data_IF_459849174059
#
_entry.id   IF_459849174059
#
_cell.length_a   1.000
_cell.length_b   1.000
_cell.length_c   1.000
_cell.angle_alpha   90.00
_cell.angle_beta   90.00
_cell.angle_gamma   90.00
#
_symmetry.space_group_name_H-M   'P 1'
#
loop_
_entity.id
_entity.type
_entity.pdbx_description
1 polymer ?
#
# COMPACT_ATOMS: atom_id res chain seq x y z
N UNK A 1 -2.11 -55.17 -33.07
CA UNK A 1 -2.77 -53.95 -32.89
C UNK A 1 -1.97 -53.63 -31.09
N UNK A 2 -0.78 -52.90 -31.32
CA UNK A 2 -0.29 -52.51 -29.86
C UNK A 2 -0.93 -51.59 -29.39
N UNK A 3 -0.84 -51.82 -27.97
CA UNK A 3 -1.22 -51.10 -27.35
C UNK A 3 -1.05 -49.62 -26.60
N UNK A 4 0.22 -49.21 -26.91
CA UNK A 4 1.15 -48.46 -26.99
C UNK A 4 0.19 -46.84 -27.35
N UNK A 5 -0.26 -46.62 -28.12
CA UNK A 5 -0.75 -44.90 -28.53
C UNK A 5 -1.84 -44.91 -27.89
N UNK A 6 -2.30 -45.09 -26.80
CA UNK A 6 -3.61 -44.58 -25.59
C UNK A 6 -2.89 -43.80 -24.43
N UNK A 7 -0.95 -44.02 -24.58
CA UNK A 7 -1.15 -43.03 -23.18
C UNK A 7 -0.35 -41.77 -23.90
N UNK A 8 -0.03 -41.50 -24.97
CA UNK A 8 0.63 -40.18 -25.63
C UNK A 8 -0.58 -38.96 -25.60
N UNK A 9 -1.89 -39.68 -25.95
CA UNK A 9 -2.76 -38.94 -26.02
C UNK A 9 -3.13 -37.58 -24.38
N UNK A 10 -3.72 -38.32 -23.66
CA UNK A 10 -3.64 -38.01 -22.06
C UNK A 10 -2.93 -36.80 -21.39
N UNK A 11 -1.31 -36.73 -22.03
CA UNK A 11 -0.46 -36.38 -21.81
C UNK A 11 -0.53 -35.14 -22.58
N UNK A 12 -1.07 -34.84 -23.47
CA UNK A 12 -1.18 -33.31 -24.30
C UNK A 12 -2.01 -32.48 -23.94
N UNK A 13 -3.06 -33.00 -23.20
CA UNK A 13 -4.66 -32.30 -22.81
C UNK A 13 -4.75 -31.61 -21.38
N UNK A 14 -3.12 -32.32 -20.91
CA UNK A 14 -3.05 -31.59 -19.13
C UNK A 14 -1.97 -30.30 -19.37
N UNK A 15 -1.08 -30.68 -20.56
CA UNK A 15 -0.09 -29.99 -21.26
C UNK A 15 -1.03 -28.22 -21.42
N UNK A 16 -1.79 -28.50 -21.97
CA UNK A 16 -2.45 -27.15 -22.65
C UNK A 16 -3.85 -26.72 -21.91
N UNK A 17 -4.38 -27.44 -20.67
CA UNK A 17 -5.40 -26.46 -19.63
C UNK A 17 -4.06 -25.77 -18.90
N UNK A 18 -2.93 -26.15 -18.65
CA UNK A 18 -2.09 -25.31 -18.14
C UNK A 18 -1.12 -24.09 -18.07
N UNK A 19 -1.22 -24.09 -19.92
CA UNK A 19 -0.76 -23.06 -20.47
C UNK A 19 -1.89 -22.00 -20.62
N UNK A 20 -3.21 -22.82 -20.72
CA UNK A 20 -4.19 -21.67 -20.50
C UNK A 20 -4.51 -20.90 -19.48
N UNK A 21 -4.27 -21.64 -18.27
CA UNK A 21 -4.24 -20.93 -16.86
C UNK A 21 -3.25 -20.21 -16.34
N UNK A 22 -2.15 -20.42 -16.75
CA UNK A 22 -0.97 -19.47 -16.78
C UNK A 22 -1.12 -18.06 -17.76
N UNK A 23 -1.86 -17.95 -18.88
CA UNK A 23 -2.65 -16.78 -19.81
C UNK A 23 -3.60 -16.14 -19.50
N UNK A 24 -4.55 -16.96 -18.41
CA UNK A 24 -5.52 -15.93 -17.35
C UNK A 24 -5.04 -15.73 -16.43
N UNK A 25 -4.17 -16.24 -16.00
CA UNK A 25 -3.30 -15.53 -14.43
C UNK A 25 -2.52 -14.15 -14.77
N UNK A 26 -1.90 -14.46 -16.22
CA UNK A 26 -1.37 -13.03 -17.04
C UNK A 26 -2.52 -12.07 -17.43
N UNK A 27 -3.28 -12.25 -17.68
CA UNK A 27 -3.98 -11.14 -18.09
C UNK A 27 -5.27 -10.57 -16.93
N UNK A 28 -5.85 -11.63 -15.97
CA UNK A 28 -6.00 -11.30 -14.77
C UNK A 28 -5.28 -9.90 -14.00
N UNK A 29 -3.94 -10.38 -13.94
CA UNK A 29 -2.44 -9.34 -13.37
C UNK A 29 -2.21 -8.12 -14.07
N UNK A 30 -2.82 -7.56 -15.56
CA UNK A 30 -2.73 -6.31 -16.07
C UNK A 30 -3.98 -5.81 -15.95
N UNK A 31 -5.22 -5.64 -15.48
CA UNK A 31 -6.58 -4.96 -14.99
C UNK A 31 -6.09 -3.98 -14.16
N UNK A 32 -5.56 -4.24 -13.13
CA UNK A 32 -5.01 -3.82 -11.94
C UNK A 32 -3.75 -2.09 -11.80
N UNK A 33 -3.53 -1.92 -13.28
CA UNK A 33 -2.94 -0.80 -13.30
C UNK A 33 -4.06 0.00 -13.80
N UNK A 34 -4.82 0.00 -14.37
CA UNK A 34 -5.97 1.06 -15.05
C UNK A 34 -7.04 1.96 -14.02
N UNK A 35 -7.24 1.57 -12.67
CA UNK A 35 -7.79 1.76 -11.64
C UNK A 35 -7.28 3.07 -10.95
N UNK A 36 -7.16 4.39 -11.85
CA UNK A 36 -6.84 5.42 -10.94
C UNK A 36 -5.24 6.16 -11.14
N UNK A 37 -5.70 6.67 -12.48
CA UNK A 37 -4.58 8.06 -12.64
C UNK A 37 -5.41 9.23 -12.19
N UNK A 38 -6.07 9.39 -10.86
CA UNK A 38 -6.45 10.35 -10.24
C UNK A 38 -5.50 10.93 -9.56
N UNK A 39 -5.22 12.36 -10.18
CA UNK A 39 -4.32 13.21 -9.04
C UNK A 39 -4.52 12.68 -7.60
N UNK A 40 -3.83 12.81 -6.18
CA UNK A 40 -4.17 13.55 -4.70
C UNK A 40 -4.98 15.04 -4.95
N UNK A 41 -5.75 14.70 -4.09
CA UNK A 41 -6.50 16.00 -3.60
C UNK A 41 -5.25 16.56 -2.33
N UNK A 42 -5.87 17.71 -2.55
CA UNK A 42 -4.90 18.54 -1.70
C UNK A 42 -5.24 18.10 0.34
N UNK A 43 -6.83 17.38 0.22
CA UNK A 43 -6.87 16.65 1.41
C UNK A 43 -6.50 15.39 1.80
N UNK A 44 -5.86 14.84 0.90
CA UNK A 44 -5.92 13.32 0.77
C UNK A 44 -3.86 13.45 0.84
N UNK A 45 -3.47 14.79 0.45
CA UNK A 45 -2.09 14.88 0.34
C UNK A 45 -2.21 15.12 2.20
N UNK A 46 -2.92 16.35 2.96
CA UNK A 46 -3.08 16.34 3.85
C UNK A 46 -3.20 15.21 5.09
N UNK A 47 -3.80 14.13 4.50
CA UNK A 47 -3.65 12.83 5.39
C UNK A 47 -2.34 12.19 5.41
N UNK A 48 -1.85 12.14 4.32
CA UNK A 48 -0.77 11.37 4.41
C UNK A 48 0.65 12.28 5.13
N UNK A 49 0.41 13.35 4.87
CA UNK A 49 1.57 14.24 5.99
C UNK A 49 1.09 14.40 7.21
N UNK A 50 0.44 14.06 8.20
CA UNK A 50 -0.68 14.16 8.76
C UNK A 50 -0.09 12.72 9.29
N UNK A 51 -0.19 11.80 8.69
CA UNK A 51 -0.10 10.37 9.41
C UNK A 51 1.82 10.01 9.30
N UNK A 52 2.28 10.73 8.28
CA UNK A 52 4.38 10.50 7.90
C UNK A 52 4.35 11.16 9.93
N UNK A 53 4.06 12.42 9.87
CA UNK A 53 3.92 13.31 11.12
C UNK A 53 4.13 12.33 12.12
N UNK A 54 2.70 12.18 12.77
CA UNK A 54 2.71 11.05 14.02
C UNK A 54 3.10 10.29 13.63
N UNK A 55 3.59 9.28 12.79
CA UNK A 55 4.60 8.66 12.80
C UNK A 55 5.82 8.49 13.27
N UNK A 56 6.50 9.72 12.42
CA UNK A 56 7.95 10.28 12.95
C UNK A 56 8.06 10.75 14.88
N UNK A 57 6.72 11.11 15.15
CA UNK A 57 6.61 11.52 16.73
C UNK A 57 6.73 10.16 17.24
N UNK A 58 6.00 8.67 17.11
CA UNK A 58 5.70 7.36 17.51
C UNK A 58 7.06 6.93 17.61
N UNK A 59 8.04 7.08 16.16
CA UNK A 59 9.02 6.63 16.19
C UNK A 59 10.34 7.42 17.53
N UNK A 60 10.09 8.85 17.36
CA UNK A 60 10.93 9.65 18.44
C UNK A 60 10.76 9.10 19.70
N UNK A 61 9.67 8.90 20.42
CA UNK A 61 9.01 8.59 21.25
C UNK A 61 9.91 7.29 22.15
N UNK A 62 10.26 6.27 21.09
CA UNK A 62 10.60 5.37 21.46
C UNK A 62 12.32 5.18 21.91
N UNK A 63 12.60 6.73 21.23
CA UNK A 63 14.52 6.97 21.55
C UNK A 63 14.38 7.82 22.36
N UNK A 64 13.92 8.97 22.88
CA UNK A 64 13.74 10.38 23.51
C UNK A 64 12.50 10.38 23.45
N UNK A 65 11.92 10.19 24.78
CA UNK A 65 10.31 10.55 25.08
C UNK A 65 9.67 11.56 25.45
N UNK A 66 10.67 12.63 25.80
CA UNK A 66 10.57 14.29 26.29
C UNK A 66 10.68 14.71 24.51
N UNK A 67 11.21 14.53 24.09
CA UNK A 67 11.22 15.49 22.80
C UNK A 67 9.70 15.59 21.80
N UNK A 68 10.03 13.69 22.13
CA UNK A 68 8.66 13.08 21.30
C UNK A 68 7.16 13.34 21.82
N UNK A 69 7.09 14.12 23.26
CA UNK A 69 5.71 15.04 23.71
C UNK A 69 6.08 16.22 23.25
N UNK A 70 6.66 17.11 23.45
CA UNK A 70 6.63 18.44 22.32
C UNK A 70 6.66 18.59 20.72
N UNK A 71 6.60 16.95 20.26
CA UNK A 71 6.34 17.03 18.81
C UNK A 71 4.62 16.92 19.42
N UNK A 72 4.12 15.73 19.68
CA UNK A 72 3.16 15.70 19.54
C UNK A 72 1.97 16.64 20.39
N UNK A 73 2.24 17.41 21.32
CA UNK A 73 1.81 18.75 21.62
C UNK A 73 1.81 19.90 20.42
N UNK A 74 2.36 19.84 19.75
CA UNK A 74 2.65 20.51 18.63
C UNK A 74 1.94 20.12 17.29
N UNK A 75 1.93 18.92 17.70
CA UNK A 75 1.11 18.46 16.51
C UNK A 75 -0.61 18.03 16.59
N UNK A 76 -0.72 18.27 18.01
CA UNK A 76 -2.05 18.20 18.36
C UNK A 76 -2.68 19.54 18.46
N UNK A 77 -1.93 20.63 17.89
CA UNK A 77 -2.58 21.65 18.19
C UNK A 77 -2.22 22.49 16.70
N UNK A 78 -1.95 21.99 15.11
CA UNK A 78 -1.28 22.55 14.09
C UNK A 78 -3.06 21.31 13.63
N UNK A 79 -3.03 20.07 13.76
CA UNK A 79 -3.33 19.10 12.63
C UNK A 79 -5.35 19.30 13.28
N UNK A 80 -5.82 19.58 11.81
CA UNK A 80 -6.94 19.99 11.63
C UNK A 80 -7.79 18.52 11.79
N UNK A 81 -7.94 17.81 12.68
CA UNK A 81 -8.90 16.32 13.19
C UNK A 81 -10.04 16.74 12.13
N UNK A 82 -10.45 17.47 12.41
CA UNK A 82 -12.24 17.92 11.12
C UNK A 82 -11.94 17.20 10.02
N UNK A 83 -11.05 18.27 9.43
CA UNK A 83 -10.44 17.90 7.69
C UNK A 83 -10.31 16.45 7.64
N UNK A 84 -9.23 15.68 8.42
CA UNK A 84 -8.97 14.56 8.42
C UNK A 84 -10.21 13.67 8.64
N UNK A 85 -10.86 13.86 9.84
CA UNK A 85 -12.26 12.59 9.70
C UNK A 85 -12.49 12.66 8.35
N UNK A 86 -13.27 14.07 7.98
CA UNK A 86 -13.81 14.45 6.65
C UNK A 86 -13.53 13.33 5.73
N UNK A 87 -11.99 13.55 5.55
CA UNK A 87 -11.12 12.86 4.30
C UNK A 87 -10.90 11.61 4.40
N UNK A 88 -11.10 10.69 5.81
CA UNK A 88 -11.30 9.72 6.20
C UNK A 88 -12.51 9.19 5.62
N UNK A 89 -13.89 10.29 6.13
CA UNK A 89 -15.10 9.23 5.88
C UNK A 89 -15.54 9.93 4.28
N UNK A 90 -14.92 10.33 3.47
CA UNK A 90 -14.75 10.37 1.90
C UNK A 90 -14.06 9.39 1.45
N UNK A 91 -12.83 8.95 1.63
CA UNK A 91 -12.33 7.91 1.13
C UNK A 91 -13.03 6.57 1.72
N UNK A 92 -13.37 6.23 3.08
CA UNK A 92 -14.51 5.15 3.21
C UNK A 92 -15.94 4.79 2.32
N UNK A 93 -16.12 5.79 0.99
CA UNK A 93 -16.97 5.93 0.56
C UNK A 93 -16.62 5.27 -0.73
N UNK A 94 -15.31 5.57 -1.10
CA UNK A 94 -14.63 5.13 -2.59
C UNK A 94 -13.51 4.56 -1.78
N UNK A 95 -13.33 2.84 -1.60
CA UNK A 95 -12.62 1.85 -0.63
C UNK A 95 -11.63 1.81 -1.61
N UNK A 96 -11.91 1.73 -3.04
CA UNK A 96 -10.59 1.60 -4.25
C UNK A 96 -9.23 2.82 -3.82
N UNK A 97 -9.62 3.76 -3.04
CA UNK A 97 -9.08 4.82 -3.10
C UNK A 97 -8.12 4.56 -2.10
N UNK A 98 -8.09 3.46 -1.18
CA UNK A 98 -7.08 3.61 0.26
C UNK A 98 -6.22 2.90 -0.38
N UNK A 99 -6.36 2.18 -1.34
CA UNK A 99 -4.87 1.36 -2.17
C UNK A 99 -3.68 1.95 -2.63
N UNK A 100 -3.75 3.80 -3.10
CA UNK A 100 -3.49 4.57 -3.29
C UNK A 100 -3.22 5.17 -2.67
N UNK A 101 -3.75 5.63 -1.11
CA UNK A 101 -3.03 6.36 -0.07
C UNK A 101 -2.66 5.76 0.61
N UNK A 102 -2.76 4.62 0.99
CA UNK A 102 -1.25 3.41 1.26
C UNK A 102 0.02 3.26 0.69
N UNK A 103 -0.13 3.38 -0.71
CA UNK A 103 0.91 3.30 -1.47
C UNK A 103 1.91 4.55 -1.20
N UNK A 104 1.39 5.75 -0.93
CA UNK A 104 1.62 7.15 -1.15
C UNK A 104 2.17 7.00 0.37
N UNK A 105 1.87 6.87 1.62
CA UNK A 105 2.19 6.65 2.47
C UNK A 105 3.73 5.66 2.90
N UNK A 106 3.19 4.87 2.35
CA UNK A 106 4.50 4.08 2.10
C UNK A 106 5.89 4.55 1.49
N UNK A 107 5.11 5.43 0.43
CA UNK A 107 6.79 6.22 -0.24
C UNK A 107 6.76 7.00 0.79
N UNK A 108 6.01 8.34 1.25
CA UNK A 108 6.54 9.42 2.14
C UNK A 108 6.88 8.27 3.36
N UNK A 109 6.72 7.25 3.73
CA UNK A 109 7.73 6.61 4.61
C UNK A 109 9.20 6.15 4.78
N UNK A 110 8.99 5.91 3.57
CA UNK A 110 10.61 5.54 2.77
C UNK A 110 11.51 6.39 3.13
N UNK A 111 10.45 8.03 2.12
CA UNK A 111 11.63 9.01 2.03
C UNK A 111 11.52 9.78 3.24
N UNK A 112 10.83 9.75 4.02
CA UNK A 112 11.44 10.09 5.38
C UNK A 112 12.38 9.63 6.34
N UNK A 113 13.33 11.13 6.53
CA UNK A 113 14.84 10.98 7.36
C UNK A 113 15.07 9.98 8.88
N UNK A 114 13.80 9.90 9.30
CA UNK A 114 13.70 8.68 10.66
C UNK A 114 13.88 7.56 10.16
N UNK A 115 13.66 6.77 8.93
CA UNK A 115 13.66 5.26 8.57
C UNK A 115 15.16 4.96 8.67
N UNK A 116 15.96 6.07 8.61
CA UNK A 116 17.58 5.73 8.36
C UNK A 116 18.20 4.48 9.78
N UNK A 117 17.33 4.75 11.13
CA UNK A 117 17.61 4.02 12.35
C UNK A 117 17.06 2.73 12.44
N UNK A 118 15.81 2.21 11.91
CA UNK A 118 15.25 0.82 11.66
C UNK A 118 15.96 -0.53 11.03
N UNK A 119 16.78 0.01 10.32
CA UNK A 119 17.80 -1.38 10.05
C UNK A 119 19.20 -1.28 10.35
N UNK A 120 19.43 -0.62 11.23
CA UNK A 120 20.70 -0.67 12.43
C UNK A 120 20.79 -1.60 13.62
N UNK A 121 19.38 -2.04 13.31
CA UNK A 121 18.95 -2.85 15.04
C UNK A 121 18.73 -4.24 14.56
N UNK A 122 19.45 -4.65 13.36
CA UNK A 122 19.46 -6.26 13.32
C UNK A 122 20.75 -7.41 13.17
#
# INVERSE_FOLDING_TARGET
>A
MSPFLRFFFKRSILFTISVALVLLLGFCSNERKSASQRPLTADELYLIEAYVSVNSARILHQKDPLKAESLFTRLDSTLDTLRISNTIRALNVQPDRWAIILQEIEKALRESPYRGNLEETR
#
